data_IF_462985362865
#
_entry.id   IF_462985362865
#
_cell.length_a   1.000
_cell.length_b   1.000
_cell.length_c   1.000
_cell.angle_alpha   90.00
_cell.angle_beta   90.00
_cell.angle_gamma   90.00
#
_symmetry.space_group_name_H-M   'P 1'
#
loop_
_entity.id
_entity.type
_entity.pdbx_description
1 polymer ?
#
# COMPACT_ATOMS: atom_id res chain seq x y z
N UNK A 1 48.51 53.61 13.01
CA UNK A 1 47.81 54.37 14.15
C UNK A 1 47.60 53.44 15.53
N UNK A 2 48.02 53.34 16.63
CA UNK A 2 48.81 54.72 17.14
C UNK A 2 50.10 53.50 18.17
N UNK A 3 50.75 53.57 18.17
CA UNK A 3 52.20 54.49 19.05
C UNK A 3 51.48 54.36 20.36
N UNK A 4 52.38 54.69 21.90
CA UNK A 4 53.55 54.53 21.64
C UNK A 4 53.48 54.03 23.29
N UNK A 5 54.78 53.57 23.87
CA UNK A 5 55.61 54.13 24.75
C UNK A 5 54.55 53.83 26.04
N UNK A 6 55.05 53.39 26.82
CA UNK A 6 55.64 54.44 28.82
C UNK A 6 56.54 52.95 29.51
N UNK A 7 57.33 52.76 28.99
CA UNK A 7 58.65 52.46 30.56
C UNK A 7 58.29 52.46 31.73
N UNK A 8 57.97 51.47 32.40
CA UNK A 8 57.86 51.94 34.53
C UNK A 8 58.39 51.01 34.84
N UNK A 9 58.88 51.32 35.86
CA UNK A 9 60.80 51.28 36.83
C UNK A 9 60.53 49.86 37.43
N UNK A 10 62.06 49.12 36.98
CA UNK A 10 62.32 48.26 37.64
C UNK A 10 62.71 48.58 39.76
N UNK A 11 62.56 47.22 40.14
CA UNK A 11 63.46 47.36 41.35
C UNK A 11 62.97 45.86 41.54
N UNK A 12 64.23 44.69 41.94
CA UNK A 12 64.91 44.80 42.82
C UNK A 12 64.51 43.68 44.16
N UNK A 13 64.11 42.61 43.67
CA UNK A 13 65.65 41.75 44.80
C UNK A 13 64.93 41.36 45.89
N UNK A 14 64.94 40.24 46.44
CA UNK A 14 65.72 39.45 47.25
C UNK A 14 65.20 40.38 49.02
N UNK A 15 64.85 39.49 49.74
CA UNK A 15 65.94 38.45 50.58
C UNK A 15 64.81 37.66 51.42
N UNK A 16 65.48 36.66 52.39
CA UNK A 16 65.69 36.84 53.78
C UNK A 16 64.31 35.95 54.36
N UNK A 17 63.77 35.05 54.84
CA UNK A 17 63.25 34.77 56.30
C UNK A 17 62.94 33.91 56.50
N UNK A 18 63.57 33.09 57.18
CA UNK A 18 63.40 31.50 57.94
C UNK A 18 63.01 31.99 59.07
N UNK A 19 61.98 31.15 59.21
CA UNK A 19 61.15 31.55 60.87
C UNK A 19 60.50 30.33 61.09
N UNK A 20 60.55 29.40 61.25
CA UNK A 20 60.42 27.85 62.58
C UNK A 20 60.25 28.07 63.43
N UNK A 21 58.80 28.81 64.12
CA UNK A 21 57.90 28.86 65.31
C UNK A 21 56.96 28.00 65.67
N UNK A 22 57.23 26.94 66.02
CA UNK A 22 56.33 26.01 67.10
C UNK A 22 55.06 25.97 67.06
N UNK A 23 54.09 25.23 67.10
CA UNK A 23 53.01 24.81 67.11
C UNK A 23 51.81 25.47 67.80
N UNK A 24 50.31 25.30 67.74
CA UNK A 24 49.29 25.17 68.06
C UNK A 24 48.34 25.21 66.95
N UNK A 25 47.64 23.63 67.20
CA UNK A 25 46.30 23.21 66.86
C UNK A 25 45.77 22.26 66.07
N UNK A 26 44.74 21.35 66.29
CA UNK A 26 43.61 20.70 65.77
C UNK A 26 43.92 19.90 65.17
N UNK A 27 43.42 18.43 66.31
CA UNK A 27 43.13 17.93 65.83
C UNK A 27 41.75 17.31 64.88
N UNK A 28 41.52 18.21 64.20
CA UNK A 28 40.08 17.84 63.48
C UNK A 28 40.19 17.52 62.01
N UNK A 29 41.50 16.94 61.49
CA UNK A 29 41.67 17.38 60.00
C UNK A 29 41.56 15.49 59.59
N UNK A 30 41.54 14.38 60.14
CA UNK A 30 41.44 13.01 60.14
C UNK A 30 39.89 12.97 59.94
N UNK A 31 39.06 13.55 58.68
CA UNK A 31 37.69 13.45 57.95
C UNK A 31 37.63 13.91 56.44
N UNK A 32 38.02 13.30 55.69
CA UNK A 32 37.82 14.35 54.28
C UNK A 32 38.34 12.39 53.40
N UNK A 33 37.77 11.46 52.95
CA UNK A 33 36.34 11.56 52.78
C UNK A 33 36.76 10.95 51.05
N UNK A 34 36.60 9.75 51.06
CA UNK A 34 37.09 9.15 49.86
C UNK A 34 36.07 9.49 48.67
N UNK A 35 36.34 10.40 47.67
CA UNK A 35 35.66 11.32 46.75
C UNK A 35 35.59 10.69 45.32
N UNK A 36 36.58 9.36 44.87
CA UNK A 36 36.65 9.36 43.93
C UNK A 36 36.49 7.84 43.88
N UNK A 37 35.20 7.69 43.58
CA UNK A 37 34.35 6.62 42.35
C UNK A 37 33.04 6.42 42.64
N UNK A 38 32.22 7.37 42.61
CA UNK A 38 31.04 7.16 41.87
C UNK A 38 30.77 6.53 40.56
N UNK A 39 30.73 5.06 40.39
CA UNK A 39 30.77 4.94 38.96
C UNK A 39 29.06 4.73 38.66
N UNK A 40 29.18 5.98 37.83
CA UNK A 40 27.66 6.19 37.46
C UNK A 40 27.47 4.53 36.13
N UNK A 41 26.16 4.01 37.06
CA UNK A 41 26.03 2.99 36.10
C UNK A 41 24.44 3.50 35.66
N UNK A 42 25.29 3.83 34.36
CA UNK A 42 24.10 4.08 33.37
C UNK A 42 22.54 2.72 33.28
N UNK A 43 21.86 2.82 33.80
CA UNK A 43 20.44 1.60 33.95
C UNK A 43 20.33 1.26 32.99
N UNK A 44 20.81 0.63 31.89
CA UNK A 44 20.01 0.23 30.36
C UNK A 44 18.93 -0.36 30.81
N UNK A 45 18.02 0.59 30.13
CA UNK A 45 16.40 -0.36 30.48
C UNK A 45 16.76 -1.06 28.81
N UNK A 46 16.66 -1.95 29.29
CA UNK A 46 16.18 -3.47 28.49
C UNK A 46 14.89 -2.99 27.64
N UNK A 47 14.81 -2.44 26.82
CA UNK A 47 13.51 -2.22 25.80
C UNK A 47 13.17 -3.88 25.42
N UNK A 48 12.11 -4.18 26.60
CA UNK A 48 11.50 -5.43 26.12
C UNK A 48 10.82 -5.29 24.48
N UNK A 49 11.58 -6.07 23.40
CA UNK A 49 10.78 -6.48 22.50
C UNK A 49 9.68 -7.25 22.91
N UNK A 50 8.68 -7.03 22.26
CA UNK A 50 7.22 -7.43 22.76
C UNK A 50 7.27 -8.35 21.30
N UNK A 51 7.49 -9.95 21.92
CA UNK A 51 7.18 -10.83 20.39
C UNK A 51 5.31 -10.95 20.34
N UNK A 52 5.32 -11.51 19.11
CA UNK A 52 3.91 -11.39 18.71
C UNK A 52 3.18 -12.51 19.69
N UNK A 53 1.71 -12.27 20.05
CA UNK A 53 1.37 -13.19 20.85
C UNK A 53 0.99 -14.61 19.78
N UNK A 54 0.39 -15.56 20.37
CA UNK A 54 -0.21 -16.98 19.48
C UNK A 54 -1.43 -16.13 19.42
N UNK A 55 -1.89 -15.64 19.97
CA UNK A 55 -3.40 -15.34 20.17
C UNK A 55 -4.02 -14.38 19.03
N UNK A 56 -2.63 -13.35 19.27
CA UNK A 56 -2.81 -12.69 17.94
C UNK A 56 -2.96 -12.77 16.53
N UNK A 57 -1.84 -14.03 16.34
CA UNK A 57 -1.88 -14.78 15.16
C UNK A 57 -3.29 -15.42 15.20
N UNK A 58 -3.42 -15.73 15.82
CA UNK A 58 -5.01 -16.98 16.18
C UNK A 58 -6.63 -16.40 15.24
N UNK A 59 -6.24 -14.87 16.41
CA UNK A 59 -7.59 -13.70 15.69
C UNK A 59 -7.42 -13.82 14.18
N UNK A 60 -6.35 -13.39 13.67
CA UNK A 60 -6.08 -13.43 12.41
C UNK A 60 -6.43 -13.98 11.37
N UNK A 61 -5.78 -15.15 11.50
CA UNK A 61 -6.33 -16.39 10.67
C UNK A 61 -8.14 -16.73 10.96
N UNK A 62 -8.25 -16.55 11.94
CA UNK A 62 -9.90 -16.95 11.93
C UNK A 62 -10.84 -16.25 11.45
N UNK A 63 -10.29 -14.53 11.55
CA UNK A 63 -11.17 -13.61 10.72
C UNK A 63 -10.76 -13.96 9.41
N UNK A 64 -9.72 -14.07 8.58
CA UNK A 64 -9.37 -14.18 7.18
C UNK A 64 -10.21 -15.96 6.68
N UNK A 65 -10.34 -17.07 7.64
CA UNK A 65 -11.15 -18.11 7.46
C UNK A 65 -12.69 -17.89 7.31
N UNK A 66 -13.70 -16.79 8.14
CA UNK A 66 -14.36 -16.46 7.95
C UNK A 66 -14.75 -15.70 6.42
N UNK A 67 -14.66 -14.83 5.97
CA UNK A 67 -14.07 -13.64 5.15
C UNK A 67 -13.97 -15.18 4.05
N UNK A 68 -13.28 -15.49 4.08
CA UNK A 68 -12.89 -16.71 2.63
C UNK A 68 -14.23 -17.40 1.80
N UNK A 69 -14.69 -17.94 2.95
CA UNK A 69 -16.42 -18.68 2.98
C UNK A 69 -17.10 -17.55 2.38
N UNK A 70 -17.20 -16.22 2.89
CA UNK A 70 -18.31 -16.22 2.24
C UNK A 70 -18.24 -14.56 0.67
N UNK A 71 -17.23 -14.46 0.44
CA UNK A 71 -16.85 -13.87 -0.58
C UNK A 71 -16.49 -14.43 -1.87
N UNK A 72 -16.26 -16.02 -1.86
CA UNK A 72 -16.19 -16.99 -3.29
C UNK A 72 -17.91 -16.60 -3.74
N UNK A 73 -19.18 -16.34 -3.40
CA UNK A 73 -20.33 -17.02 -4.25
C UNK A 73 -20.86 -15.82 -4.73
N UNK A 74 -20.56 -15.27 -4.45
CA UNK A 74 -21.31 -13.81 -4.75
C UNK A 74 -20.65 -13.23 -6.31
N UNK A 75 -19.94 -13.70 -6.72
CA UNK A 75 -19.04 -13.18 -7.93
C UNK A 75 -19.89 -13.99 -9.18
N UNK A 76 -20.43 -15.47 -8.79
CA UNK A 76 -20.93 -16.63 -10.19
C UNK A 76 -21.88 -15.82 -10.78
N UNK A 77 -23.15 -15.66 -9.63
CA UNK A 77 -24.28 -15.11 -10.25
C UNK A 77 -24.71 -14.09 -10.57
N UNK A 78 -23.63 -13.20 -10.40
CA UNK A 78 -24.07 -11.61 -11.33
C UNK A 78 -23.04 -12.78 -12.36
N UNK A 79 -22.18 -12.69 -12.66
CA UNK A 79 -21.69 -13.14 -14.11
C UNK A 79 -22.02 -13.99 -14.98
N UNK A 80 -23.57 -15.02 -14.39
CA UNK A 80 -23.75 -16.04 -15.63
C UNK A 80 -25.49 -14.92 -15.45
N UNK A 81 -25.57 -13.92 -14.79
CA UNK A 81 -26.73 -13.43 -15.35
C UNK A 81 -26.96 -11.79 -16.26
N UNK A 82 -25.30 -11.52 -15.86
CA UNK A 82 -24.98 -10.51 -17.60
C UNK A 82 -25.06 -11.25 -18.62
N UNK A 83 -24.19 -12.33 -18.39
CA UNK A 83 -24.09 -13.46 -19.64
C UNK A 83 -25.32 -13.57 -20.21
N UNK A 84 -26.36 -14.02 -19.26
CA UNK A 84 -27.78 -14.05 -20.34
C UNK A 84 -28.59 -12.82 -20.15
N UNK A 85 -28.24 -11.45 -19.90
CA UNK A 85 -29.17 -10.62 -20.64
C UNK A 85 -28.29 -9.97 -21.45
N UNK A 86 -27.02 -10.53 -21.70
CA UNK A 86 -25.91 -9.83 -23.06
C UNK A 86 -26.15 -10.78 -24.50
N UNK A 87 -26.62 -12.04 -24.32
CA UNK A 87 -27.37 -12.78 -24.90
C UNK A 87 -28.67 -12.20 -25.59
N UNK A 88 -29.49 -12.23 -24.43
CA UNK A 88 -30.88 -11.70 -25.12
C UNK A 88 -30.55 -10.38 -25.89
N UNK A 89 -29.74 -9.37 -25.17
CA UNK A 89 -29.49 -7.87 -26.07
C UNK A 89 -29.01 -8.55 -27.40
N UNK A 90 -27.73 -9.21 -27.51
CA UNK A 90 -27.23 -9.32 -29.08
C UNK A 90 -28.36 -10.06 -29.86
N UNK A 91 -29.27 -10.81 -29.29
CA UNK A 91 -30.10 -11.48 -30.30
C UNK A 91 -31.54 -10.44 -30.54
N UNK A 92 -31.64 -9.43 -30.11
CA UNK A 92 -32.80 -8.56 -29.98
C UNK A 92 -32.26 -7.65 -30.99
N UNK A 93 -30.77 -7.22 -30.77
CA UNK A 93 -30.06 -6.43 -31.83
C UNK A 93 -29.85 -6.93 -33.44
N UNK A 94 -29.50 -8.92 -33.60
CA UNK A 94 -29.64 -9.03 -34.85
C UNK A 94 -30.58 -9.16 -35.23
N UNK A 95 -31.70 -9.53 -34.74
CA UNK A 95 -33.51 -9.58 -35.02
C UNK A 95 -33.66 -7.92 -35.70
N UNK A 96 -33.31 -6.93 -34.66
CA UNK A 96 -33.94 -5.78 -35.58
C UNK A 96 -32.27 -5.33 -36.82
N UNK A 97 -31.60 -5.87 -37.03
CA UNK A 97 -30.64 -5.57 -38.48
C UNK A 97 -31.13 -6.49 -39.37
N UNK A 98 -31.94 -7.28 -39.04
CA UNK A 98 -32.24 -8.71 -40.10
C UNK A 98 -33.80 -8.57 -40.47
N UNK A 99 -34.10 -7.60 -39.55
CA UNK A 99 -35.72 -6.87 -40.13
C UNK A 99 -35.15 -5.35 -40.74
N UNK A 100 -34.34 -5.09 -40.61
CA UNK A 100 -34.03 -3.69 -41.70
C UNK A 100 -32.73 -4.24 -42.86
N UNK A 101 -32.63 -5.38 -43.16
CA UNK A 101 -31.95 -6.02 -44.26
C UNK A 101 -32.86 -6.28 -44.96
N UNK A 102 -33.89 -7.21 -44.83
CA UNK A 102 -35.05 -8.04 -45.31
C UNK A 102 -35.41 -6.37 -46.04
N UNK A 103 -36.29 -5.15 -45.40
CA UNK A 103 -36.76 -3.78 -45.88
C UNK A 103 -35.98 -3.63 -46.82
N UNK A 104 -34.39 -3.53 -46.72
CA UNK A 104 -33.74 -2.77 -47.67
C UNK A 104 -33.71 -3.53 -48.84
N UNK A 105 -33.41 -5.07 -48.68
CA UNK A 105 -32.58 -5.67 -49.49
C UNK A 105 -34.19 -6.52 -50.27
N UNK A 106 -35.38 -6.97 -49.31
CA UNK A 106 -36.16 -7.75 -49.95
C UNK A 106 -35.77 -9.02 -50.21
N UNK A 107 -35.04 -9.72 -49.09
CA UNK A 107 -35.06 -11.06 -48.64
C UNK A 107 -34.37 -11.09 -47.12
N UNK A 108 -34.29 -11.91 -46.42
CA UNK A 108 -33.90 -12.50 -45.50
C UNK A 108 -32.02 -12.74 -45.70
N UNK A 109 -31.83 -12.49 -44.85
CA UNK A 109 -29.76 -12.49 -44.96
C UNK A 109 -29.36 -14.52 -44.73
N UNK A 110 -28.24 -15.11 -45.21
CA UNK A 110 -27.97 -16.00 -44.77
C UNK A 110 -28.09 -16.84 -43.35
N UNK A 111 -28.77 -17.53 -43.12
CA UNK A 111 -28.81 -18.54 -41.84
C UNK A 111 -27.66 -18.24 -40.92
N UNK A 112 -26.34 -18.33 -41.41
CA UNK A 112 -25.02 -18.24 -40.91
C UNK A 112 -25.04 -16.63 -40.80
N UNK A 113 -25.26 -15.50 -41.27
CA UNK A 113 -25.53 -14.37 -41.07
C UNK A 113 -24.04 -13.68 -41.44
N UNK A 114 -23.64 -14.63 -42.87
CA UNK A 114 -21.83 -14.31 -43.23
C UNK A 114 -21.93 -13.02 -44.07
N UNK A 115 -23.12 -12.73 -44.48
CA UNK A 115 -23.83 -11.74 -45.44
C UNK A 115 -23.97 -10.28 -44.49
N UNK A 116 -24.54 -10.47 -43.90
CA UNK A 116 -25.18 -8.77 -43.02
C UNK A 116 -23.88 -8.75 -41.99
N UNK A 117 -23.17 -9.80 -41.54
CA UNK A 117 -22.19 -10.07 -40.42
C UNK A 117 -20.99 -9.33 -41.07
N UNK A 118 -20.49 -9.18 -42.63
CA UNK A 118 -19.71 -8.74 -43.16
C UNK A 118 -20.06 -7.10 -43.41
N UNK A 119 -21.21 -6.65 -43.31
CA UNK A 119 -21.59 -5.24 -43.74
C UNK A 119 -21.63 -4.52 -42.64
N UNK A 120 -20.27 -3.51 -42.80
CA UNK A 120 -20.53 -2.62 -41.36
C UNK A 120 -21.77 -1.91 -41.33
N UNK A 121 -22.35 -1.37 -42.30
CA UNK A 121 -23.74 -0.62 -42.38
C UNK A 121 -24.68 -1.41 -40.89
N UNK A 122 -24.38 -2.92 -40.67
CA UNK A 122 -25.72 -3.48 -39.73
C UNK A 122 -24.61 -3.61 -38.76
N UNK A 123 -23.14 -3.81 -39.24
CA UNK A 123 -22.73 -4.50 -37.96
C UNK A 123 -21.03 -3.57 -37.57
N UNK A 124 -21.16 -2.52 -37.38
CA UNK A 124 -19.44 -1.73 -37.15
C UNK A 124 -18.49 -2.68 -36.54
N UNK A 125 -18.75 -3.44 -35.65
CA UNK A 125 -18.11 -3.58 -35.11
C UNK A 125 -17.58 -5.51 -35.47
N UNK A 126 -18.43 -5.71 -36.38
CA UNK A 126 -18.60 -7.66 -36.92
C UNK A 126 -20.09 -7.93 -35.82
N UNK A 127 -20.54 -8.92 -36.02
CA UNK A 127 -21.26 -9.92 -35.59
C UNK A 127 -21.08 -9.92 -34.08
N UNK A 128 -21.61 -9.70 -32.49
CA UNK A 128 -21.23 -10.46 -31.46
C UNK A 128 -21.60 -11.93 -31.58
N UNK A 129 -20.84 -12.32 -30.13
CA UNK A 129 -20.91 -13.55 -30.37
C UNK A 129 -21.85 -14.23 -29.08
N UNK A 130 -22.11 -15.34 -28.87
CA UNK A 130 -22.94 -15.74 -27.89
C UNK A 130 -21.86 -15.92 -26.24
N UNK A 131 -22.49 -14.95 -25.27
CA UNK A 131 -21.26 -14.91 -24.57
C UNK A 131 -22.06 -16.20 -22.99
N UNK A 132 -22.59 -17.17 -23.59
CA UNK A 132 -22.93 -18.15 -23.00
C UNK A 132 -21.80 -19.74 -23.07
N UNK A 133 -21.68 -19.35 -24.64
CA UNK A 133 -21.02 -20.44 -25.27
C UNK A 133 -19.78 -19.90 -25.96
N UNK A 134 -20.09 -19.09 -26.53
CA UNK A 134 -18.76 -19.06 -27.38
C UNK A 134 -19.37 -19.02 -28.60
N UNK A 135 -20.21 -19.24 -29.34
CA UNK A 135 -20.98 -20.09 -30.30
C UNK A 135 -21.28 -18.29 -31.18
N UNK A 136 -21.04 -18.50 -32.65
CA UNK A 136 -21.76 -17.85 -33.39
C UNK A 136 -23.47 -18.08 -33.27
N UNK A 137 -23.96 -16.69 -34.08
CA UNK A 137 -25.65 -16.83 -34.13
C UNK A 137 -25.89 -17.50 -35.01
N UNK A 138 -26.87 -17.99 -35.31
CA UNK A 138 -27.66 -18.08 -36.05
C UNK A 138 -29.33 -18.11 -36.67
N UNK A 139 -29.89 -18.00 -37.99
CA UNK A 139 -31.49 -17.68 -37.35
C UNK A 139 -31.68 -19.48 -37.96
N UNK A 140 -32.96 -18.85 -37.44
CA UNK A 140 -34.31 -20.43 -37.05
C UNK A 140 -34.45 -20.82 -38.28
N UNK A 141 -35.93 -21.53 -37.98
CA UNK A 141 -36.64 -21.85 -39.38
C UNK A 141 -37.62 -20.44 -39.38
N UNK A 142 -37.58 -19.42 -38.61
CA UNK A 142 -38.73 -18.44 -38.91
C UNK A 142 -37.78 -16.91 -38.74
N UNK A 143 -36.52 -17.11 -39.31
CA UNK A 143 -35.61 -16.03 -39.34
C UNK A 143 -35.53 -15.24 -38.13
N UNK A 144 -35.54 -15.86 -37.19
CA UNK A 144 -34.87 -15.33 -35.28
C UNK A 144 -33.69 -15.46 -35.04
N UNK A 145 -32.58 -15.21 -34.93
CA UNK A 145 -31.80 -15.05 -33.51
C UNK A 145 -31.25 -16.19 -32.71
N UNK A 146 -30.67 -17.05 -32.84
CA UNK A 146 -30.41 -18.09 -32.07
C UNK A 146 -28.92 -18.29 -31.41
#
# INVERSE_FOLDING_TARGET
MEAARADGPRVAEHVSGLGLRSDRGSAWFAMRGNEAMASQVKKNRTRRRGGFSLLELLAVVTILGIIAVVVIPRISVSANTAKTNAHKQNVSEINSAVERWYFEKGSYPAKDLSDIGADANYFPNSLPTNPLTGAKYTLDANNRAQ
#
